data_IF_156384704708
#
_entry.id   IF_156384704708
#
_cell.length_a   1.000
_cell.length_b   1.000
_cell.length_c   1.000
_cell.angle_alpha   90.00
_cell.angle_beta   90.00
_cell.angle_gamma   90.00
#
_symmetry.space_group_name_H-M   'P 1'
#
loop_
_entity.id
_entity.type
_entity.pdbx_description
1 polymer ?
#
# COMPACT_ATOMS: atom_id res chain seq x y z
N UNK A 1 -57.01 -53.22 118.76
CA UNK A 1 -56.80 -52.93 117.28
C UNK A 1 -56.02 -54.47 117.07
N UNK A 2 -56.23 -55.48 116.45
CA UNK A 2 -55.61 -56.37 116.71
C UNK A 2 -56.61 -57.24 115.70
N UNK A 3 -57.32 -56.72 114.74
CA UNK A 3 -57.77 -57.18 113.32
C UNK A 3 -57.53 -57.20 112.18
N UNK A 4 -56.47 -56.88 111.79
CA UNK A 4 -55.97 -56.52 110.66
C UNK A 4 -54.49 -57.13 110.94
N UNK A 5 -54.18 -58.25 110.39
CA UNK A 5 -52.91 -58.73 110.71
C UNK A 5 -51.53 -57.88 109.84
N UNK A 6 -51.43 -56.88 110.75
CA UNK A 6 -50.82 -56.04 109.93
C UNK A 6 -49.39 -55.78 110.94
N UNK A 7 -48.25 -56.31 111.19
CA UNK A 7 -47.39 -56.27 112.24
C UNK A 7 -46.60 -54.61 111.98
N UNK A 8 -47.06 -53.80 112.93
CA UNK A 8 -47.02 -52.44 112.98
C UNK A 8 -45.16 -52.34 112.62
N UNK A 9 -44.47 -53.26 113.22
CA UNK A 9 -43.09 -52.69 113.06
C UNK A 9 -42.36 -53.44 111.74
N UNK A 10 -42.83 -54.49 110.53
CA UNK A 10 -42.96 -54.82 109.52
C UNK A 10 -43.48 -53.71 108.88
N UNK A 11 -44.50 -53.26 108.61
CA UNK A 11 -45.13 -51.92 108.12
C UNK A 11 -44.10 -50.71 107.92
N UNK A 12 -43.57 -49.99 109.52
CA UNK A 12 -42.52 -48.97 109.78
C UNK A 12 -41.14 -49.24 108.97
N UNK A 13 -40.44 -51.18 108.52
CA UNK A 13 -39.44 -51.36 107.98
C UNK A 13 -39.94 -50.83 106.99
N UNK A 14 -40.86 -51.83 106.23
CA UNK A 14 -41.51 -51.35 104.60
C UNK A 14 -41.18 -50.09 103.96
N UNK A 15 -41.99 -48.78 105.18
CA UNK A 15 -41.97 -47.62 104.61
C UNK A 15 -40.46 -46.77 104.85
N UNK A 16 -39.76 -47.33 105.22
CA UNK A 16 -38.33 -47.00 105.69
C UNK A 16 -37.86 -47.49 104.45
N UNK A 17 -37.55 -48.64 104.05
CA UNK A 17 -37.03 -49.56 102.81
C UNK A 17 -37.63 -48.72 101.41
N UNK A 18 -38.41 -48.50 101.44
CA UNK A 18 -39.39 -47.52 100.60
C UNK A 18 -38.51 -46.30 100.36
N UNK A 19 -38.64 -45.46 101.45
CA UNK A 19 -37.97 -44.35 102.17
C UNK A 19 -36.67 -44.54 101.25
N UNK A 20 -35.70 -45.22 101.44
CA UNK A 20 -34.39 -45.58 100.88
C UNK A 20 -34.67 -45.19 99.78
N UNK A 21 -35.27 -46.45 98.75
CA UNK A 21 -35.18 -47.08 97.63
C UNK A 21 -35.86 -45.20 97.03
N UNK A 22 -36.96 -44.91 97.17
CA UNK A 22 -37.48 -43.59 96.59
C UNK A 22 -36.56 -42.92 96.90
N UNK A 23 -35.61 -42.35 97.50
CA UNK A 23 -34.46 -41.78 97.62
C UNK A 23 -33.32 -41.81 96.28
N UNK A 24 -33.13 -43.08 96.75
CA UNK A 24 -32.02 -43.61 95.20
C UNK A 24 -32.53 -43.11 94.02
N UNK A 25 -34.01 -43.35 94.03
CA UNK A 25 -34.56 -43.18 92.70
C UNK A 25 -34.74 -41.67 92.05
N UNK A 26 -34.96 -40.93 93.14
CA UNK A 26 -35.03 -39.35 93.32
C UNK A 26 -33.96 -38.96 92.99
N UNK A 27 -32.80 -39.15 93.86
CA UNK A 27 -31.56 -38.52 93.78
C UNK A 27 -30.39 -39.51 92.53
N UNK A 28 -31.05 -40.35 91.82
CA UNK A 28 -29.84 -40.75 91.09
C UNK A 28 -30.78 -40.99 89.53
N UNK A 29 -31.96 -41.74 89.39
CA UNK A 29 -32.81 -42.04 88.26
C UNK A 29 -33.38 -40.87 87.78
N UNK A 30 -34.33 -40.20 88.51
CA UNK A 30 -34.71 -38.56 88.27
C UNK A 30 -33.90 -37.93 87.28
N UNK A 31 -33.03 -37.26 87.86
CA UNK A 31 -31.81 -36.46 87.26
C UNK A 31 -31.60 -36.65 85.35
N UNK A 32 -31.07 -38.45 86.21
CA UNK A 32 -30.43 -38.99 84.19
C UNK A 32 -31.55 -38.73 83.20
N UNK A 33 -33.11 -38.96 83.98
CA UNK A 33 -33.84 -39.28 82.79
C UNK A 33 -34.56 -37.68 82.47
N UNK A 34 -34.46 -36.84 83.18
CA UNK A 34 -34.76 -35.73 82.57
C UNK A 34 -33.75 -34.63 81.71
N UNK A 35 -32.35 -35.46 81.97
CA UNK A 35 -30.95 -34.70 81.39
C UNK A 35 -31.21 -35.48 80.17
N UNK A 36 -31.59 -36.79 79.67
CA UNK A 36 -31.59 -37.06 78.52
C UNK A 36 -32.89 -36.63 77.54
N UNK A 37 -33.85 -36.28 78.49
CA UNK A 37 -34.88 -35.46 77.87
C UNK A 37 -35.08 -34.10 77.26
N UNK A 38 -34.11 -33.38 78.19
CA UNK A 38 -33.41 -32.09 77.77
C UNK A 38 -32.42 -32.00 76.73
N UNK A 39 -31.57 -33.16 76.69
CA UNK A 39 -30.71 -32.96 75.53
C UNK A 39 -31.09 -33.79 74.53
N UNK A 40 -32.28 -34.34 74.41
CA UNK A 40 -33.25 -34.48 72.82
C UNK A 40 -34.14 -33.32 72.78
N UNK A 41 -34.55 -32.30 73.56
CA UNK A 41 -35.34 -31.62 73.36
C UNK A 41 -34.01 -30.55 72.57
N UNK A 42 -33.05 -30.30 73.15
CA UNK A 42 -31.87 -29.41 72.39
C UNK A 42 -31.36 -29.36 71.08
N UNK A 43 -31.20 -31.24 71.22
CA UNK A 43 -30.91 -31.72 69.66
C UNK A 43 -31.72 -31.04 68.58
N UNK A 44 -32.69 -30.87 69.07
CA UNK A 44 -34.27 -31.25 68.34
C UNK A 44 -34.75 -29.49 67.91
N UNK A 45 -33.91 -28.64 68.62
CA UNK A 45 -34.41 -27.18 68.74
C UNK A 45 -33.19 -27.07 67.80
N UNK A 46 -31.66 -27.38 67.98
CA UNK A 46 -30.81 -26.47 67.08
C UNK A 46 -31.27 -27.64 65.89
N UNK A 47 -31.46 -28.48 65.62
CA UNK A 47 -31.83 -29.39 64.35
C UNK A 47 -32.62 -28.42 63.23
N UNK A 48 -33.68 -28.10 64.12
CA UNK A 48 -34.69 -26.95 63.31
C UNK A 48 -34.05 -25.51 63.34
N UNK A 49 -33.36 -25.07 64.05
CA UNK A 49 -32.55 -23.86 63.88
C UNK A 49 -31.78 -23.78 62.78
N UNK A 50 -30.63 -25.47 62.33
CA UNK A 50 -29.95 -25.38 62.03
C UNK A 50 -30.38 -25.53 60.68
N UNK A 51 -31.64 -26.55 60.31
CA UNK A 51 -32.15 -26.33 59.19
C UNK A 51 -32.77 -25.02 58.84
N UNK A 52 -33.71 -23.97 59.28
CA UNK A 52 -33.93 -22.88 59.10
C UNK A 52 -33.07 -21.75 58.49
N UNK A 53 -31.40 -22.25 59.44
CA UNK A 53 -30.48 -20.74 58.39
C UNK A 53 -30.02 -21.85 57.56
N UNK A 54 -29.84 -22.94 57.20
CA UNK A 54 -29.63 -23.94 55.98
C UNK A 54 -30.51 -23.51 55.00
N UNK A 55 -31.79 -23.25 55.13
CA UNK A 55 -32.64 -22.80 54.39
C UNK A 55 -32.87 -21.09 53.58
N UNK A 56 -32.37 -20.54 54.50
CA UNK A 56 -32.50 -19.08 54.28
C UNK A 56 -30.96 -18.94 53.83
N UNK A 57 -29.84 -19.69 54.24
CA UNK A 57 -28.63 -18.86 53.24
C UNK A 57 -29.23 -19.68 52.20
N UNK A 58 -29.22 -20.67 51.82
CA UNK A 58 -29.90 -21.13 50.58
C UNK A 58 -30.65 -20.15 49.53
N UNK A 59 -31.77 -19.66 49.76
CA UNK A 59 -32.37 -18.70 49.42
C UNK A 59 -31.66 -17.43 49.25
N UNK A 60 -30.99 -17.18 49.99
CA UNK A 60 -29.81 -15.83 49.56
C UNK A 60 -28.71 -16.05 48.33
N UNK A 61 -28.49 -17.18 48.41
CA UNK A 61 -27.14 -18.13 47.67
C UNK A 61 -27.99 -17.97 45.91
N UNK A 62 -29.44 -18.39 46.07
CA UNK A 62 -30.14 -18.55 44.63
C UNK A 62 -30.35 -17.53 44.54
N UNK A 63 -30.92 -16.07 45.42
CA UNK A 63 -31.28 -14.88 45.08
C UNK A 63 -29.76 -14.00 43.91
N UNK A 64 -28.68 -14.61 44.84
CA UNK A 64 -27.04 -13.63 44.64
C UNK A 64 -26.72 -14.28 43.27
N UNK A 65 -26.91 -15.89 42.84
CA UNK A 65 -26.55 -16.23 41.99
C UNK A 65 -27.61 -15.73 40.59
N UNK A 66 -29.16 -15.48 40.80
CA UNK A 66 -29.59 -15.24 39.83
C UNK A 66 -29.03 -13.44 39.17
N UNK A 67 -28.75 -12.44 40.98
CA UNK A 67 -28.48 -11.67 39.98
C UNK A 67 -27.14 -11.43 39.14
N UNK A 68 -26.16 -12.13 39.86
CA UNK A 68 -24.86 -12.59 39.10
C UNK A 68 -25.27 -12.56 37.43
N UNK A 69 -25.91 -14.09 37.22
CA UNK A 69 -26.33 -14.21 36.06
C UNK A 69 -27.48 -12.79 35.39
N UNK A 70 -28.34 -11.89 36.07
CA UNK A 70 -28.66 -11.01 35.24
C UNK A 70 -28.14 -9.84 35.15
N UNK A 71 -26.72 -9.70 35.67
CA UNK A 71 -25.54 -8.61 35.61
C UNK A 71 -24.95 -9.28 34.49
N UNK A 72 -24.29 -10.83 34.36
CA UNK A 72 -23.47 -11.29 33.20
C UNK A 72 -23.94 -11.38 32.05
N UNK A 73 -25.34 -11.51 31.91
CA UNK A 73 -25.91 -10.93 30.87
C UNK A 73 -26.19 -10.07 30.25
N UNK A 74 -26.41 -9.06 31.36
CA UNK A 74 -26.68 -7.64 30.93
C UNK A 74 -25.04 -6.80 30.70
N UNK A 75 -23.79 -7.08 31.33
CA UNK A 75 -22.70 -7.22 30.36
C UNK A 75 -21.90 -7.76 29.58
N UNK A 76 -22.50 -8.93 29.17
CA UNK A 76 -22.57 -9.80 27.78
C UNK A 76 -22.95 -8.87 26.99
N UNK A 77 -24.60 -8.69 27.34
CA UNK A 77 -24.94 -7.53 25.97
C UNK A 77 -24.41 -6.30 25.71
N UNK A 78 -23.86 -5.91 26.39
CA UNK A 78 -23.13 -4.13 26.37
C UNK A 78 -21.80 -4.84 25.41
N UNK A 79 -21.08 -5.63 25.97
CA UNK A 79 -20.01 -6.35 25.30
C UNK A 79 -20.31 -6.15 23.86
N UNK A 80 -21.31 -6.83 23.28
CA UNK A 80 -21.68 -7.49 22.08
C UNK A 80 -22.33 -6.28 21.26
N UNK A 81 -23.13 -5.10 21.97
CA UNK A 81 -23.18 -3.74 21.29
C UNK A 81 -21.56 -3.08 21.18
N UNK A 82 -21.10 -2.71 22.01
CA UNK A 82 -19.89 -2.25 21.96
C UNK A 82 -18.87 -2.39 20.64
N UNK A 83 -18.89 -3.91 20.74
CA UNK A 83 -17.65 -4.48 19.40
C UNK A 83 -18.85 -4.52 17.78
N UNK A 84 -20.18 -4.06 18.01
CA UNK A 84 -21.00 -4.09 17.32
C UNK A 84 -20.54 -2.84 16.75
N UNK A 85 -20.63 -1.45 17.42
CA UNK A 85 -20.41 -0.02 17.58
C UNK A 85 -18.87 0.26 16.56
N UNK A 86 -17.95 -0.65 17.31
CA UNK A 86 -16.04 -0.59 17.45
C UNK A 86 -15.86 -1.14 15.63
N UNK A 87 -17.11 -2.00 15.52
CA UNK A 87 -17.04 -2.63 14.09
C UNK A 87 -17.84 -1.83 13.12
N UNK A 88 -18.93 -1.38 12.85
CA UNK A 88 -19.39 -0.18 12.29
C UNK A 88 -18.06 0.68 11.79
N UNK A 89 -18.13 1.31 13.54
CA UNK A 89 -16.73 2.39 12.75
C UNK A 89 -15.68 2.02 12.32
N UNK A 90 -15.13 0.93 12.59
CA UNK A 90 -13.75 0.46 11.76
C UNK A 90 -14.31 0.65 10.31
N UNK A 91 -15.73 -0.31 10.04
CA UNK A 91 -15.74 -0.41 8.70
C UNK A 91 -15.91 0.70 8.06
N UNK A 92 -16.81 2.08 8.20
CA UNK A 92 -16.75 3.28 7.92
C UNK A 92 -15.00 4.19 7.71
N UNK A 93 -14.08 3.50 8.55
CA UNK A 93 -12.98 4.13 8.51
C UNK A 93 -12.16 3.68 7.50
N UNK A 94 -12.49 2.27 7.32
CA UNK A 94 -11.68 1.61 6.52
C UNK A 94 -12.59 2.11 4.18
N UNK A 95 -13.91 2.57 4.60
CA UNK A 95 -14.32 2.93 3.67
C UNK A 95 -13.98 3.68 3.47
N UNK A 96 -13.43 4.33 4.16
CA UNK A 96 -13.38 6.59 3.97
C UNK A 96 -11.42 6.38 3.20
N UNK A 97 -11.13 5.27 4.19
CA UNK A 97 -9.51 5.10 3.94
C UNK A 97 -9.28 4.76 2.14
N UNK A 98 -10.07 3.58 1.99
CA UNK A 98 -10.33 2.84 0.79
C UNK A 98 -10.51 4.22 -0.77
N UNK A 99 -11.69 5.01 -0.08
CA UNK A 99 -12.21 5.77 -0.97
C UNK A 99 -11.32 6.78 -1.54
N UNK A 100 -10.40 7.52 -0.25
CA UNK A 100 -9.15 8.41 -0.74
C UNK A 100 -8.20 7.61 -0.86
N UNK A 101 -7.59 6.80 -0.91
CA UNK A 101 -6.84 6.06 -1.79
C UNK A 101 -7.44 5.54 -2.83
N UNK A 102 -8.51 5.25 -3.50
CA UNK A 102 -8.95 5.34 -4.71
C UNK A 102 -8.74 6.43 -5.62
N UNK A 103 -9.32 7.89 -4.81
CA UNK A 103 -9.20 8.78 -5.39
C UNK A 103 -7.56 9.58 -5.76
N UNK A 104 -6.71 9.20 -5.01
CA UNK A 104 -5.32 9.56 -5.36
C UNK A 104 -4.71 8.81 -5.95
N UNK A 105 -4.97 7.15 -6.38
CA UNK A 105 -4.58 6.53 -7.43
C UNK A 105 -4.89 7.36 -8.72
N UNK A 106 -6.43 7.06 -8.94
CA UNK A 106 -6.62 7.81 -9.93
C UNK A 106 -6.41 9.48 -10.31
N UNK A 107 -5.95 9.94 -9.71
CA UNK A 107 -5.36 11.49 -9.76
C UNK A 107 -3.68 11.38 -10.24
N UNK A 108 -3.12 10.07 -9.74
CA UNK A 108 -2.23 9.76 -10.24
C UNK A 108 -1.85 9.20 -11.60
N UNK A 109 -2.87 8.29 -11.83
CA UNK A 109 -3.35 7.63 -13.00
C UNK A 109 -3.36 8.95 -14.14
N UNK A 110 -4.26 9.59 -13.93
CA UNK A 110 -4.60 10.52 -14.86
C UNK A 110 -3.50 11.64 -15.19
N UNK A 111 -2.87 12.24 -14.25
CA UNK A 111 -1.02 12.51 -14.54
C UNK A 111 -0.35 11.53 -15.20
N UNK A 112 0.14 10.95 -14.74
CA UNK A 112 0.46 9.92 -15.74
C UNK A 112 0.12 9.47 -17.19
N UNK A 113 -1.02 9.58 -17.45
CA UNK A 113 -1.74 9.37 -18.67
C UNK A 113 -1.78 10.97 -19.35
N UNK A 114 -1.66 12.19 -18.54
CA UNK A 114 -1.34 13.25 -19.40
C UNK A 114 0.02 13.52 -19.92
N UNK A 115 1.09 13.07 -18.78
CA UNK A 115 2.65 12.83 -19.52
C UNK A 115 2.91 11.83 -20.11
N UNK A 116 1.93 10.54 -20.17
CA UNK A 116 2.14 9.82 -21.09
C UNK A 116 1.78 10.22 -22.43
N UNK A 117 0.68 11.05 -22.55
CA UNK A 117 -0.06 11.41 -23.96
C UNK A 117 1.04 12.97 -24.52
N UNK A 118 1.70 13.59 -23.61
CA UNK A 118 2.57 14.38 -23.86
C UNK A 118 4.05 13.76 -24.76
N UNK A 119 4.58 12.59 -24.30
CA UNK A 119 5.29 11.68 -24.57
C UNK A 119 5.38 11.69 -25.56
N UNK A 120 3.94 10.84 -26.04
CA UNK A 120 3.58 10.48 -27.71
C UNK A 120 3.16 11.83 -28.29
N UNK A 121 2.82 12.53 -28.01
CA UNK A 121 2.91 13.68 -29.10
C UNK A 121 3.83 14.64 -29.21
N UNK A 122 4.91 13.99 -28.46
CA UNK A 122 6.32 14.91 -28.75
C UNK A 122 7.35 13.73 -29.94
N UNK A 123 6.93 12.42 -29.69
CA UNK A 123 7.59 11.91 -30.37
C UNK A 123 6.88 11.71 -31.62
N UNK A 124 5.30 12.10 -31.96
CA UNK A 124 5.21 11.93 -33.12
C UNK A 124 5.20 12.87 -33.67
N UNK A 125 5.12 13.95 -33.17
CA UNK A 125 5.84 15.20 -33.77
C UNK A 125 6.95 14.95 -34.54
N UNK A 126 7.99 14.61 -33.73
CA UNK A 126 9.16 14.23 -33.74
C UNK A 126 9.24 13.17 -35.74
N UNK A 127 8.38 12.08 -35.13
CA UNK A 127 8.28 11.32 -36.76
C UNK A 127 7.93 12.12 -37.67
N UNK A 128 7.14 13.60 -37.68
CA UNK A 128 6.40 13.76 -38.85
C UNK A 128 7.79 14.60 -39.39
N UNK A 129 8.17 15.57 -38.53
CA UNK A 129 9.56 16.33 -38.82
C UNK A 129 9.82 15.26 -39.69
N UNK A 130 10.32 14.24 -39.15
CA UNK A 130 11.68 13.05 -39.95
C UNK A 130 10.76 12.50 -41.43
N UNK A 131 9.34 12.26 -41.49
CA UNK A 131 8.96 11.81 -42.47
C UNK A 131 8.40 13.39 -43.84
N UNK A 132 8.82 14.34 -43.36
CA UNK A 132 8.23 15.39 -43.91
C UNK A 132 9.97 16.25 -44.77
N UNK A 133 10.40 15.83 -43.86
CA UNK A 133 12.50 15.91 -44.63
C UNK A 133 12.56 14.86 -45.55
N UNK A 134 12.59 13.80 -45.19
CA UNK A 134 12.61 12.54 -46.19
C UNK A 134 11.66 12.75 -47.57
N UNK A 135 10.35 13.93 -47.09
CA UNK A 135 9.84 13.71 -48.50
C UNK A 135 10.40 15.45 -49.13
N UNK A 136 11.14 16.10 -48.24
CA UNK A 136 11.53 17.18 -49.22
C UNK A 136 12.52 16.71 -49.53
N UNK A 137 14.15 15.84 -49.48
CA UNK A 137 14.59 15.38 -49.84
C UNK A 137 14.31 14.79 -50.83
N UNK A 138 13.27 14.19 -51.06
CA UNK A 138 12.89 13.41 -52.48
C UNK A 138 12.52 14.18 -53.61
N UNK A 139 11.96 15.34 -53.21
CA UNK A 139 11.06 16.01 -54.18
C UNK A 139 12.11 16.57 -54.38
N UNK A 140 13.22 17.59 -54.21
CA UNK A 140 14.39 17.95 -54.11
C UNK A 140 15.18 17.36 -54.91
N UNK A 141 15.45 16.24 -54.41
CA UNK A 141 16.40 14.63 -55.06
C UNK A 141 15.33 14.76 -56.80
N UNK A 142 14.64 14.80 -56.90
CA UNK A 142 13.58 14.46 -58.73
C UNK A 142 13.52 16.33 -58.38
N UNK A 143 13.69 17.48 -58.44
CA UNK A 143 13.10 18.31 -59.09
C UNK A 143 14.68 18.82 -59.38
N UNK A 144 15.74 18.21 -58.92
CA UNK A 144 17.44 19.27 -59.39
C UNK A 144 17.33 18.77 -60.77
N UNK A 145 17.76 19.64 -62.10
CA UNK A 145 17.41 19.46 -63.34
C UNK A 145 19.44 19.96 -63.17
N UNK A 146 19.89 19.82 -64.40
CA UNK A 146 21.42 19.99 -64.50
C UNK A 146 21.49 21.66 -64.16
N UNK A 147 20.78 22.21 -65.07
CA UNK A 147 20.70 23.95 -64.68
C UNK A 147 20.84 24.61 -63.29
N UNK A 148 19.81 23.73 -62.30
CA UNK A 148 19.68 23.80 -60.74
C UNK A 148 21.11 23.10 -60.05
N UNK A 149 21.14 22.06 -60.18
CA UNK A 149 22.78 21.50 -59.81
C UNK A 149 23.99 22.76 -59.96
N UNK A 150 24.01 23.39 -61.41
CA UNK A 150 24.89 24.53 -61.70
C UNK A 150 24.76 25.48 -60.47
N UNK A 151 23.78 26.05 -60.41
CA UNK A 151 23.05 27.38 -59.83
C UNK A 151 23.22 26.76 -58.32
N UNK A 152 23.27 26.26 -57.40
CA UNK A 152 23.52 25.71 -56.14
C UNK A 152 24.76 25.57 -56.26
N UNK A 153 25.88 25.24 -56.66
CA UNK A 153 27.67 25.23 -56.71
C UNK A 153 27.70 26.39 -56.97
N UNK A 154 26.73 27.54 -57.32
CA UNK A 154 27.52 28.87 -58.08
C UNK A 154 27.19 29.82 -55.95
N UNK A 155 26.18 29.36 -56.09
CA UNK A 155 25.22 29.54 -54.62
C UNK A 155 26.34 29.48 -53.47
N UNK A 156 27.15 28.84 -53.48
CA UNK A 156 28.11 28.26 -52.58
C UNK A 156 29.40 29.23 -52.54
N UNK A 157 29.75 29.22 -53.83
CA UNK A 157 30.68 30.19 -54.41
C UNK A 157 30.32 31.53 -53.96
N UNK A 158 29.22 32.30 -54.31
CA UNK A 158 28.50 33.25 -54.11
C UNK A 158 28.66 34.17 -52.41
N UNK A 159 28.23 32.82 -51.99
CA UNK A 159 27.79 32.74 -49.73
C UNK A 159 29.25 33.22 -49.44
N UNK A 160 30.51 32.97 -50.13
CA UNK A 160 31.92 33.15 -49.54
C UNK A 160 32.34 32.23 -48.80
N UNK A 161 32.93 30.83 -48.89
CA UNK A 161 33.24 29.84 -48.04
C UNK A 161 34.35 30.24 -47.17
N UNK A 162 34.12 30.95 -46.22
CA UNK A 162 35.42 31.70 -45.44
C UNK A 162 36.18 30.41 -44.49
N UNK A 163 35.56 29.53 -44.74
CA UNK A 163 36.47 27.81 -43.99
C UNK A 163 37.00 27.09 -44.93
N UNK A 164 37.34 27.49 -46.37
CA UNK A 164 37.82 27.36 -47.77
C UNK A 164 39.01 27.46 -47.93
N UNK A 165 39.67 29.10 -47.13
CA UNK A 165 40.53 29.41 -47.67
C UNK A 165 42.01 28.95 -46.95
N UNK A 166 42.94 28.76 -47.84
CA UNK A 166 43.62 27.48 -47.12
C UNK A 166 43.71 26.54 -46.74
N UNK A 167 42.91 25.42 -47.97
CA UNK A 167 43.70 23.85 -47.37
C UNK A 167 44.67 23.44 -48.47
N UNK A 168 45.59 22.95 -47.46
CA UNK A 168 47.00 22.52 -48.29
C UNK A 168 46.82 21.89 -49.60
N UNK A 169 48.04 21.40 -50.06
CA UNK A 169 48.47 20.98 -51.14
C UNK A 169 48.00 20.01 -51.65
N UNK A 170 47.04 19.15 -50.90
CA UNK A 170 46.03 17.94 -51.88
C UNK A 170 44.59 18.86 -51.47
N UNK A 171 43.74 18.61 -52.09
CA UNK A 171 42.46 19.26 -52.24
C UNK A 171 41.20 18.16 -52.79
N UNK A 172 40.45 16.88 -52.65
CA UNK A 172 39.55 16.35 -52.96
C UNK A 172 38.56 16.84 -53.20
N UNK A 173 37.42 17.05 -54.14
CA UNK A 173 36.78 18.04 -54.81
C UNK A 173 36.11 16.83 -55.18
N UNK A 174 34.30 16.58 -54.51
CA UNK A 174 33.46 15.78 -54.83
C UNK A 174 32.05 16.55 -55.15
N UNK A 175 31.88 16.11 -56.94
CA UNK A 175 30.77 17.19 -57.03
C UNK A 175 29.56 15.89 -57.93
N UNK A 176 28.39 16.19 -58.03
CA UNK A 176 27.37 15.48 -58.49
C UNK A 176 27.25 15.30 -59.84
N UNK A 177 28.43 16.45 -60.65
CA UNK A 177 28.15 16.43 -62.03
C UNK A 177 29.64 17.10 -62.20
N UNK A 178 30.08 16.85 -63.31
CA UNK A 178 31.72 17.33 -63.92
C UNK A 178 31.20 18.87 -63.60
N UNK A 179 31.79 19.61 -63.25
CA UNK A 179 32.41 21.12 -63.08
C UNK A 179 32.86 21.66 -64.67
N UNK A 180 32.01 22.72 -65.04
CA UNK A 180 32.13 23.55 -66.07
C UNK A 180 34.08 24.20 -65.96
N UNK A 181 34.88 24.44 -66.84
CA UNK A 181 35.86 25.15 -67.22
C UNK A 181 35.92 26.28 -66.10
N UNK A 182 34.56 27.14 -65.93
CA UNK A 182 34.64 28.45 -65.42
C UNK A 182 34.77 28.12 -63.64
N UNK A 183 33.63 27.01 -63.49
CA UNK A 183 33.39 26.63 -62.01
C UNK A 183 34.92 25.87 -61.91
N UNK A 184 35.93 25.17 -62.13
CA UNK A 184 37.10 24.59 -61.47
C UNK A 184 38.02 25.75 -61.86
N UNK A 185 37.93 26.69 -62.63
CA UNK A 185 38.80 27.89 -62.44
C UNK A 185 38.64 28.87 -61.23
N UNK A 186 37.20 28.86 -60.57
CA UNK A 186 36.89 29.42 -59.37
C UNK A 186 36.96 28.39 -58.13
N UNK A 187 37.38 27.04 -58.17
CA UNK A 187 37.57 26.05 -57.25
C UNK A 187 39.13 26.47 -56.66
N UNK A 188 39.76 26.40 -57.90
CA UNK A 188 41.46 26.74 -57.99
C UNK A 188 41.77 28.07 -57.22
N UNK A 189 41.01 29.42 -57.54
CA UNK A 189 40.80 30.66 -56.94
C UNK A 189 40.54 30.66 -55.03
N UNK A 190 39.98 30.20 -54.89
CA UNK A 190 39.16 29.59 -53.58
C UNK A 190 39.60 28.66 -52.51
N UNK A 191 40.34 27.43 -53.00
CA UNK A 191 41.16 26.51 -52.60
C UNK A 191 42.16 26.84 -52.11
N UNK A 192 43.33 27.09 -53.54
CA UNK A 192 44.36 27.69 -53.73
C UNK A 192 45.65 26.35 -53.44
N UNK A 193 44.94 25.11 -53.96
CA UNK A 193 45.78 24.06 -53.79
C UNK A 193 46.65 23.82 -55.49
N UNK A 194 47.74 23.11 -54.84
CA UNK A 194 48.48 22.63 -56.06
C UNK A 194 48.48 21.38 -57.25
N UNK A 195 47.54 20.31 -56.32
CA UNK A 195 46.80 18.99 -56.62
C UNK A 195 45.83 18.86 -56.54
N UNK A 196 44.57 18.97 -57.44
CA UNK A 196 43.01 19.20 -56.87
C UNK A 196 42.94 17.85 -57.89
N UNK A 197 42.07 16.49 -57.23
CA UNK A 197 41.45 15.43 -57.46
C UNK A 197 39.62 15.60 -57.04
N UNK A 198 39.22 15.73 -59.17
CA UNK A 198 37.74 15.77 -59.02
C UNK A 198 37.65 14.22 -59.23
N UNK A 199 36.25 14.05 -58.12
CA UNK A 199 35.26 12.92 -57.73
C UNK A 199 34.13 13.17 -58.04
N UNK A 200 33.55 12.59 -59.38
CA UNK A 200 31.65 12.87 -59.52
C UNK A 200 31.59 11.61 -58.57
N UNK A 201 30.52 12.17 -57.79
CA UNK A 201 30.07 10.99 -57.00
C UNK A 201 28.55 11.32 -56.87
N UNK A 202 27.63 10.38 -57.96
CA UNK A 202 26.36 10.28 -57.95
C UNK A 202 25.41 10.41 -56.65
N UNK A 203 25.79 10.20 -55.82
CA UNK A 203 25.23 9.36 -54.90
C UNK A 203 25.23 10.93 -53.56
N UNK A 204 25.51 12.08 -54.13
CA UNK A 204 25.39 13.49 -53.45
C UNK A 204 23.95 14.32 -54.08
N UNK A 205 22.76 14.94 -53.55
CA UNK A 205 22.14 15.77 -53.93
C UNK A 205 22.33 17.25 -54.40
N UNK A 206 23.33 17.06 -54.97
CA UNK A 206 23.97 18.42 -55.48
C UNK A 206 24.98 19.56 -54.43
N UNK A 207 25.26 20.87 -54.90
CA UNK A 207 26.71 20.98 -54.31
C UNK A 207 27.74 20.42 -54.30
N UNK A 208 28.66 21.29 -53.67
CA UNK A 208 29.91 20.26 -53.49
C UNK A 208 30.67 20.34 -51.81
N UNK A 209 31.41 19.06 -52.14
CA UNK A 209 32.32 18.79 -50.75
C UNK A 209 33.62 18.77 -50.99
N UNK A 210 34.12 19.54 -50.28
CA UNK A 210 35.68 19.52 -50.67
C UNK A 210 36.33 19.40 -49.29
N UNK A 211 37.51 18.52 -48.94
CA UNK A 211 38.21 17.60 -48.16
C UNK A 211 39.25 17.86 -48.37
N UNK A 212 40.47 18.25 -47.46
CA UNK A 212 41.62 18.28 -47.61
C UNK A 212 42.14 17.91 -45.85
N UNK A 213 43.17 16.40 -45.95
CA UNK A 213 43.62 16.22 -45.06
C UNK A 213 42.48 15.76 -44.00
N UNK A 214 42.70 16.20 -43.06
CA UNK A 214 41.70 16.06 -42.17
C UNK A 214 40.54 17.47 -42.12
N UNK A 215 40.27 18.09 -42.90
CA UNK A 215 39.58 19.30 -43.03
C UNK A 215 38.40 19.08 -43.86
N UNK A 216 37.27 19.10 -43.38
CA UNK A 216 36.13 18.62 -44.61
C UNK A 216 34.90 19.92 -44.49
N UNK A 217 34.52 20.72 -45.38
CA UNK A 217 34.12 21.59 -45.94
C UNK A 217 32.49 21.16 -46.75
N UNK A 218 31.29 21.05 -46.09
CA UNK A 218 30.32 20.13 -47.48
C UNK A 218 29.20 21.65 -47.12
N UNK A 219 29.42 21.72 -48.59
CA UNK A 219 28.33 22.85 -49.07
C UNK A 219 27.39 22.05 -49.61
N UNK A 220 26.72 20.71 -49.68
CA UNK A 220 25.30 19.98 -49.91
C UNK A 220 24.60 20.12 -49.13
N UNK A 221 23.32 20.37 -50.75
CA UNK A 221 21.97 20.16 -50.29
C UNK A 221 21.61 19.45 -49.03
N UNK A 222 21.98 18.35 -48.93
CA UNK A 222 22.18 17.43 -47.72
C UNK A 222 22.50 17.80 -46.63
N UNK A 223 24.09 18.38 -46.68
CA UNK A 223 24.26 19.23 -45.40
C UNK A 223 23.52 20.74 -44.75
N UNK A 224 23.20 21.34 -45.24
CA UNK A 224 22.47 22.32 -45.21
C UNK A 224 21.00 21.86 -44.49
N UNK A 225 20.16 20.98 -45.30
CA UNK A 225 19.09 20.38 -44.55
C UNK A 225 19.31 19.65 -43.36
N UNK A 226 20.32 19.17 -43.10
CA UNK A 226 20.74 18.25 -41.68
C UNK A 226 21.10 19.22 -40.77
N UNK A 227 21.55 20.75 -40.68
CA UNK A 227 21.78 21.82 -39.73
C UNK A 227 20.59 22.23 -39.86
N UNK A 228 19.73 22.45 -40.65
CA UNK A 228 18.56 22.97 -40.67
C UNK A 228 17.24 22.17 -39.67
N UNK A 229 17.44 20.74 -39.69
CA UNK A 229 16.70 19.73 -39.11
C UNK A 229 17.73 19.67 -37.30
N UNK A 230 19.02 20.39 -37.49
CA UNK A 230 19.32 20.42 -35.76
C UNK A 230 18.88 21.55 -35.40
N UNK A 231 18.86 22.76 -36.08
CA UNK A 231 18.11 24.02 -34.93
C UNK A 231 16.55 23.73 -34.67
N UNK A 232 15.77 22.75 -35.60
CA UNK A 232 14.34 22.72 -35.20
C UNK A 232 13.92 21.04 -34.26
N UNK A 233 15.24 20.57 -33.95
CA UNK A 233 15.21 20.29 -32.40
C UNK A 233 14.55 20.80 -31.08
#
# INVERSE_FOLDING_TARGET
MEKLGINTGFFIAQLVNFGIIFFLLARFAWPRVIDMLDERSEKIAKGLEDARAAEEARQNAERESEKILAQARADGQKLIDEARQRGDEQVKLMVREATQEAEERRAQSRQQAEEERNRILADTRSQIVALAMAAAEKVIGEALDEKQQHAVIQSFFAGGPADAKGLGDRVTVVTALPLTDSEQAEVQKVTGAAEIDYQVNPEILGGMILRAGDKVVDGSVRGDLAALSSQLR
#
